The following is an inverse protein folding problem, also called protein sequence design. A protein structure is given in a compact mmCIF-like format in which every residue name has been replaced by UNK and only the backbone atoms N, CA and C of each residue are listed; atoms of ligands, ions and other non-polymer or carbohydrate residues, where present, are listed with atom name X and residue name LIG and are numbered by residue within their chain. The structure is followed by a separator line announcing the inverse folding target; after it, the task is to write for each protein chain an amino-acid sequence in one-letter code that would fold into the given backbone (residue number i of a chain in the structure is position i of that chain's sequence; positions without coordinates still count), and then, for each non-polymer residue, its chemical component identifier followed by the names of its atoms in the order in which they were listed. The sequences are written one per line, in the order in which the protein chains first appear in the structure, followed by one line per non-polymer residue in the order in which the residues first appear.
data_IF_213905059464
#
_entry.id   IF_213905059464
#
_cell.length_a   1.000
_cell.length_b   1.000
_cell.length_c   1.000
_cell.angle_alpha   90.00
_cell.angle_beta   90.00
_cell.angle_gamma   90.00
#
_symmetry.space_group_name_H-M   'P 1'
#
loop_
_entity.id
_entity.type
_entity.pdbx_description
1 polymer ?
#
# COMPACT_ATOMS: atom_id res chain seq x y z
N UNK A 1 44.89 -37.62 -7.57
CA UNK A 1 45.22 -35.91 -8.41
C UNK A 1 44.71 -35.59 -6.82
N UNK A 2 45.25 -34.27 -6.45
CA UNK A 2 45.05 -33.41 -5.40
C UNK A 2 43.38 -32.67 -5.83
N UNK A 3 42.61 -32.51 -5.32
CA UNK A 3 41.11 -31.70 -5.61
C UNK A 3 41.86 -30.34 -5.61
N UNK A 4 41.56 -29.28 -6.29
CA UNK A 4 41.39 -27.51 -6.67
C UNK A 4 41.15 -27.47 -5.37
N UNK A 5 40.16 -27.63 -4.27
CA UNK A 5 40.26 -27.21 -3.27
C UNK A 5 41.53 -27.21 -2.18
N UNK A 6 42.47 -28.50 -2.16
CA UNK A 6 43.49 -28.65 -1.00
C UNK A 6 44.42 -27.73 -1.77
N UNK A 7 44.63 -27.17 -2.84
CA UNK A 7 45.46 -26.54 -3.53
C UNK A 7 45.76 -24.44 -2.74
N UNK A 8 44.04 -24.27 -2.49
CA UNK A 8 43.64 -23.12 -2.08
C UNK A 8 43.38 -23.11 -0.13
N UNK A 9 43.55 -24.43 0.49
CA UNK A 9 42.98 -24.60 1.92
C UNK A 9 44.02 -23.95 2.51
N UNK A 10 45.45 -23.49 2.21
CA UNK A 10 46.42 -23.11 2.65
C UNK A 10 45.77 -21.70 3.02
N UNK A 11 45.22 -21.00 1.42
CA UNK A 11 45.05 -19.63 1.97
C UNK A 11 43.36 -19.29 2.75
N UNK A 12 42.81 -20.27 2.95
CA UNK A 12 41.34 -20.24 3.34
C UNK A 12 41.88 -20.28 4.86
N UNK A 13 42.78 -21.07 5.33
CA UNK A 13 43.43 -21.07 6.97
C UNK A 13 43.85 -19.45 6.82
N UNK A 14 44.80 -19.24 6.13
CA UNK A 14 45.61 -18.01 6.37
C UNK A 14 44.51 -16.59 6.51
N UNK A 15 43.29 -16.71 5.93
CA UNK A 15 42.08 -15.87 5.97
C UNK A 15 41.15 -15.92 6.72
N UNK A 16 41.22 -16.79 7.61
CA UNK A 16 40.57 -17.30 8.78
C UNK A 16 41.51 -16.95 9.63
N UNK A 17 42.79 -17.23 9.58
CA UNK A 17 43.08 -16.47 11.02
C UNK A 17 43.82 -15.29 10.97
N UNK A 18 43.53 -14.26 10.02
CA UNK A 18 43.62 -12.74 9.46
C UNK A 18 42.23 -12.65 10.32
N UNK A 19 41.19 -12.85 9.62
CA UNK A 19 39.62 -13.04 10.51
C UNK A 19 39.84 -12.79 11.74
N UNK A 20 40.12 -13.71 12.37
CA UNK A 20 40.09 -14.45 14.37
C UNK A 20 41.10 -13.26 14.81
N UNK A 21 42.37 -12.82 13.86
CA UNK A 21 43.51 -11.85 14.70
C UNK A 21 42.49 -10.15 14.18
N UNK A 22 41.42 -9.86 13.37
CA UNK A 22 41.19 -8.55 13.35
C UNK A 22 39.81 -8.91 14.21
N UNK A 23 39.13 -9.58 14.13
CA UNK A 23 37.92 -9.79 14.93
C UNK A 23 38.64 -9.40 17.12
N UNK A 24 40.07 -10.46 17.12
CA UNK A 24 40.93 -10.10 18.70
C UNK A 24 41.18 -8.99 18.87
N UNK A 25 41.13 -7.78 17.09
CA UNK A 25 42.00 -6.61 17.49
C UNK A 25 43.13 -6.96 17.69
N UNK A 26 44.05 -7.45 17.45
CA UNK A 26 45.51 -8.18 17.43
C UNK A 26 46.22 -8.07 16.30
N UNK A 27 45.50 -7.77 14.89
CA UNK A 27 45.83 -7.80 13.65
C UNK A 27 47.13 -6.92 13.33
N UNK A 28 47.93 -7.09 12.73
CA UNK A 28 49.16 -5.78 12.11
C UNK A 28 48.57 -4.36 12.05
N UNK A 29 49.21 -3.69 12.44
CA UNK A 29 49.10 -2.16 12.17
C UNK A 29 48.98 -1.75 10.81
N UNK A 30 50.10 -2.16 9.91
CA UNK A 30 49.88 -1.57 9.13
C UNK A 30 49.36 -3.06 7.53
N UNK A 31 48.72 -2.60 6.25
CA UNK A 31 48.06 -3.50 5.39
C UNK A 31 48.93 -4.07 4.63
N UNK A 32 50.13 -3.23 4.39
CA UNK A 32 51.13 -3.50 3.27
C UNK A 32 51.78 -4.89 3.32
N UNK A 33 52.56 -5.49 4.56
CA UNK A 33 52.70 -6.87 4.96
C UNK A 33 51.74 -7.91 4.95
N UNK A 34 50.43 -7.42 5.10
CA UNK A 34 49.44 -8.20 5.18
C UNK A 34 48.96 -8.69 3.42
N UNK A 35 48.62 -7.68 2.69
CA UNK A 35 48.64 -7.91 1.14
C UNK A 35 49.85 -8.76 0.97
N UNK A 36 51.06 -8.55 0.95
CA UNK A 36 51.58 -9.19 0.63
C UNK A 36 51.99 -10.51 0.72
N UNK A 37 52.26 -10.83 2.20
CA UNK A 37 51.53 -12.53 2.45
C UNK A 37 50.78 -13.15 1.83
N UNK A 38 49.32 -12.22 1.82
CA UNK A 38 47.59 -12.29 1.30
C UNK A 38 48.57 -13.38 -0.27
N UNK A 39 49.09 -12.28 -0.92
CA UNK A 39 49.61 -12.20 -2.76
C UNK A 39 50.37 -13.75 -2.71
N UNK A 40 51.50 -13.35 -1.96
CA UNK A 40 52.20 -14.35 -2.09
C UNK A 40 51.35 -16.01 -1.48
N UNK A 41 50.46 -16.23 -0.67
CA UNK A 41 49.81 -17.67 -0.79
C UNK A 41 48.78 -17.74 -2.02
N UNK A 42 48.30 -16.46 -2.25
CA UNK A 42 47.41 -16.68 -3.45
C UNK A 42 48.60 -17.44 -4.84
N UNK A 43 49.51 -16.94 -5.19
CA UNK A 43 50.19 -17.06 -6.49
C UNK A 43 50.51 -18.02 -6.37
N UNK A 44 51.35 -19.06 -4.72
CA UNK A 44 51.74 -20.11 -4.24
C UNK A 44 50.26 -21.59 -4.81
N UNK A 45 49.03 -21.02 -4.17
CA UNK A 45 47.84 -21.67 -4.78
C UNK A 45 47.58 -22.15 -5.94
N UNK A 46 47.57 -20.99 -6.91
CA UNK A 46 47.40 -20.99 -8.38
C UNK A 46 49.07 -21.67 -8.67
N UNK A 47 49.83 -21.61 -8.37
CA UNK A 47 51.00 -22.37 -8.54
C UNK A 47 50.87 -24.12 -8.74
N UNK A 48 50.31 -24.21 -7.64
CA UNK A 48 49.88 -25.69 -6.58
C UNK A 48 48.82 -26.18 -7.84
N UNK A 49 47.66 -25.55 -7.97
CA UNK A 49 46.56 -26.11 -9.15
C UNK A 49 47.28 -26.21 -10.35
N UNK A 50 47.67 -25.66 -11.26
CA UNK A 50 48.88 -25.19 -12.06
C UNK A 50 49.37 -26.62 -12.77
N UNK A 51 50.51 -27.10 -11.64
CA UNK A 51 51.34 -28.00 -11.43
C UNK A 51 50.08 -29.22 -11.05
N UNK A 52 49.28 -29.26 -10.64
CA UNK A 52 48.12 -30.83 -10.51
C UNK A 52 47.60 -31.00 -11.68
N UNK A 53 47.30 -29.96 -12.52
CA UNK A 53 47.13 -30.32 -14.03
C UNK A 53 45.40 -29.37 -14.47
N UNK A 54 45.22 -28.73 -13.25
CA UNK A 54 44.00 -27.69 -13.86
C UNK A 54 44.14 -27.09 -14.98
N UNK A 55 43.22 -26.47 -15.58
CA UNK A 55 43.21 -25.85 -16.20
C UNK A 55 43.73 -24.01 -15.96
N UNK A 56 44.32 -23.16 -16.94
CA UNK A 56 44.57 -22.45 -16.13
C UNK A 56 43.28 -21.08 -16.04
N UNK A 57 41.91 -21.10 -16.77
CA UNK A 57 40.84 -20.88 -16.29
C UNK A 57 39.99 -20.97 -14.99
N UNK A 58 40.18 -22.35 -14.78
CA UNK A 58 39.94 -22.50 -13.97
C UNK A 58 40.76 -22.21 -12.52
N UNK A 59 42.22 -22.54 -12.33
CA UNK A 59 42.60 -21.87 -11.45
C UNK A 59 42.47 -20.19 -11.21
N UNK A 60 42.62 -19.27 -12.34
CA UNK A 60 42.01 -18.05 -12.20
C UNK A 60 40.68 -17.77 -11.71
N UNK A 61 39.70 -18.88 -11.92
CA UNK A 61 38.41 -18.48 -11.22
C UNK A 61 38.32 -18.96 -9.89
N UNK A 62 39.27 -19.49 -9.34
CA UNK A 62 39.79 -20.03 -8.29
C UNK A 62 40.01 -18.93 -7.04
N UNK A 63 40.89 -18.58 -8.30
CA UNK A 63 41.97 -16.86 -7.55
C UNK A 63 41.23 -16.20 -7.13
N UNK A 64 40.04 -15.83 -8.27
CA UNK A 64 39.28 -14.67 -8.29
C UNK A 64 38.06 -14.89 -6.31
N UNK A 65 37.58 -15.87 -6.81
CA UNK A 65 36.62 -16.44 -5.43
C UNK A 65 37.46 -15.95 -4.35
N UNK A 66 38.73 -16.00 -3.86
CA UNK A 66 39.44 -16.62 -2.96
C UNK A 66 40.07 -15.33 -2.84
N UNK A 67 40.39 -14.48 -3.19
CA UNK A 67 41.02 -12.57 -3.62
C UNK A 67 39.06 -11.73 -3.08
N UNK A 68 38.41 -11.68 -3.88
CA UNK A 68 37.22 -11.21 -3.30
C UNK A 68 36.97 -11.45 -1.72
N UNK A 69 36.81 -12.79 -1.53
CA UNK A 69 36.48 -12.85 -0.06
C UNK A 69 37.78 -12.27 0.99
N UNK A 70 39.33 -12.92 0.60
CA UNK A 70 40.32 -12.00 1.43
C UNK A 70 40.38 -10.16 1.25
N UNK A 71 39.93 -9.53 0.40
CA UNK A 71 39.88 -7.97 0.39
C UNK A 71 38.74 -7.98 1.60
N UNK A 72 37.26 -8.84 1.23
CA UNK A 72 36.16 -8.25 2.50
C UNK A 72 36.78 -8.43 3.53
N UNK A 73 37.43 -9.63 4.05
CA UNK A 73 38.29 -9.76 5.18
C UNK A 73 38.81 -8.67 5.73
N UNK A 74 39.82 -7.94 4.90
CA UNK A 74 40.91 -7.38 5.33
C UNK A 74 39.99 -5.59 5.39
N UNK A 75 38.91 -5.57 4.58
CA UNK A 75 38.08 -4.40 5.05
C UNK A 75 37.27 -4.77 6.07
N UNK A 76 37.19 -5.28 6.70
CA UNK A 76 36.76 -5.50 8.08
C UNK A 76 37.33 -4.59 9.18
N UNK A 77 38.79 -4.36 8.93
CA UNK A 77 39.56 -3.70 9.78
C UNK A 77 39.21 -2.00 9.86
N UNK A 78 38.82 -1.48 10.09
CA UNK A 78 39.08 0.20 9.69
C UNK A 78 39.88 0.52 10.04
N UNK A 79 40.98 0.26 10.31
CA UNK A 79 42.75 0.73 10.06
C UNK A 79 43.26 0.65 9.03
N UNK A 80 42.98 -0.48 7.51
CA UNK A 80 43.32 -0.75 6.72
C UNK A 80 42.82 0.06 5.69
N UNK A 81 41.44 0.94 5.76
CA UNK A 81 40.49 1.58 4.57
C UNK A 81 41.62 2.71 3.66
N UNK A 82 42.63 3.24 4.61
CA UNK A 82 43.21 4.46 4.10
C UNK A 82 44.51 4.10 3.40
N UNK A 83 45.27 2.79 3.23
CA UNK A 83 46.39 2.49 3.42
C UNK A 83 46.46 0.88 1.89
N UNK A 84 47.31 0.88 1.44
CA UNK A 84 47.54 -0.35 0.32
C UNK A 84 46.35 -0.61 -0.44
N UNK A 85 46.62 -1.47 -1.77
CA UNK A 85 45.94 -1.90 -3.14
C UNK A 85 45.29 -3.26 -2.70
N UNK A 86 44.09 -2.84 -2.69
CA UNK A 86 43.25 -4.54 -2.60
C UNK A 86 43.52 -5.36 -3.56
N UNK A 87 43.97 -7.02 -3.53
CA UNK A 87 44.41 -8.16 -4.28
C UNK A 87 43.31 -7.83 -5.58
N UNK A 88 42.17 -7.69 -5.24
CA UNK A 88 41.23 -7.72 -6.43
C UNK A 88 41.69 -6.40 -7.74
N UNK A 89 42.14 -5.13 -7.24
CA UNK A 89 42.50 -4.25 -7.84
C UNK A 89 43.81 -4.91 -8.67
N UNK A 90 45.11 -5.43 -7.24
CA UNK A 90 45.97 -5.32 -8.36
C UNK A 90 46.25 -6.82 -9.18
N UNK A 91 45.52 -8.09 -8.67
CA UNK A 91 45.60 -9.01 -10.21
C UNK A 91 44.62 -9.12 -10.90
N UNK A 92 43.08 -8.67 -10.74
CA UNK A 92 42.04 -8.47 -11.86
C UNK A 92 41.96 -6.93 -12.33
N UNK A 93 42.24 -6.00 -11.82
CA UNK A 93 42.02 -4.61 -12.37
C UNK A 93 40.35 -3.93 -11.97
N UNK A 94 39.75 -4.80 -11.14
CA UNK A 94 38.47 -4.42 -10.54
C UNK A 94 38.46 -4.46 -9.30
N UNK A 95 37.47 -3.17 -9.20
CA UNK A 95 37.00 -2.83 -7.55
C UNK A 95 35.96 -3.47 -7.44
N UNK A 96 35.01 -4.39 -7.69
CA UNK A 96 33.72 -4.75 -7.91
C UNK A 96 33.74 -6.28 -7.70
N UNK A 97 34.34 -7.01 -7.00
CA UNK A 97 34.86 -8.39 -7.31
C UNK A 97 33.63 -8.62 -6.14
N UNK A 98 33.02 -8.27 -5.33
CA UNK A 98 31.99 -8.40 -4.11
C UNK A 98 30.81 -8.64 -5.20
N UNK A 99 30.65 -8.05 -6.24
CA UNK A 99 29.76 -8.77 -7.21
C UNK A 99 30.05 -9.49 -8.19
N UNK A 100 30.39 -9.20 -8.84
CA UNK A 100 31.12 -10.14 -9.51
C UNK A 100 31.64 -11.53 -9.53
N UNK A 101 31.97 -11.20 -8.51
CA UNK A 101 31.68 -13.12 -7.59
C UNK A 101 30.57 -13.66 -8.03
N UNK A 102 29.15 -13.67 -7.83
CA UNK A 102 27.91 -14.05 -7.79
C UNK A 102 27.84 -14.25 -9.43
N UNK A 103 28.11 -13.29 -10.18
CA UNK A 103 28.00 -13.61 -11.77
C UNK A 103 29.09 -14.37 -12.17
N UNK A 104 30.13 -14.76 -12.20
CA UNK A 104 31.04 -15.38 -12.13
C UNK A 104 30.62 -17.39 -11.39
N UNK A 105 30.17 -17.11 -10.19
CA UNK A 105 29.47 -18.62 -9.47
C UNK A 105 28.33 -19.12 -10.39
N UNK A 106 27.57 -17.97 -10.61
CA UNK A 106 26.14 -18.53 -11.62
C UNK A 106 26.67 -18.86 -13.04
N UNK A 107 27.83 -18.31 -13.54
CA UNK A 107 28.38 -18.80 -15.05
C UNK A 107 28.76 -19.73 -14.94
N UNK A 108 29.55 -20.73 -13.74
CA UNK A 108 30.04 -21.84 -13.54
C UNK A 108 29.12 -23.36 -13.85
N UNK A 109 29.34 -23.89 -15.12
CA UNK A 109 28.79 -25.16 -16.09
C UNK A 109 29.35 -26.55 -14.70
N UNK A 110 28.33 -27.45 -15.02
CA UNK A 110 28.21 -28.33 -14.67
C UNK A 110 29.89 -29.09 -14.73
N UNK A 111 30.67 -29.10 -14.84
CA UNK A 111 32.09 -29.80 -15.67
C UNK A 111 33.26 -28.32 -14.50
N UNK A 112 32.39 -27.62 -14.13
CA UNK A 112 33.07 -26.77 -13.34
C UNK A 112 33.38 -26.90 -11.83
N UNK A 113 33.01 -28.09 -11.67
CA UNK A 113 32.11 -28.88 -10.06
C UNK A 113 33.47 -28.58 -8.91
N UNK A 114 34.87 -28.70 -8.80
CA UNK A 114 35.24 -28.31 -8.08
C UNK A 114 35.97 -26.64 -7.84
N UNK A 115 35.99 -25.94 -8.95
CA UNK A 115 35.95 -24.80 -8.89
C UNK A 115 34.86 -24.33 -8.11
N UNK A 116 33.24 -24.26 -8.53
CA UNK A 116 32.57 -24.22 -7.56
C UNK A 116 32.71 -24.57 -5.93
N UNK A 117 33.49 -25.60 -5.68
CA UNK A 117 33.78 -25.84 -4.31
C UNK A 117 34.58 -25.01 -3.89
N UNK A 118 35.42 -23.95 -4.43
CA UNK A 118 36.01 -23.25 -4.27
C UNK A 118 35.63 -21.66 -3.50
N UNK A 119 34.16 -21.53 -4.85
CA UNK A 119 33.36 -20.81 -4.32
C UNK A 119 32.62 -20.54 -3.21
N UNK A 120 31.79 -21.73 -3.02
CA UNK A 120 31.06 -22.58 -2.07
C UNK A 120 31.76 -22.03 -0.69
N UNK A 121 33.34 -22.68 -0.63
CA UNK A 121 33.90 -22.30 0.30
C UNK A 121 34.04 -21.12 1.26
N UNK A 122 34.39 -20.25 0.05
CA UNK A 122 34.13 -18.77 0.16
C UNK A 122 32.84 -18.05 1.10
N UNK A 123 31.97 -18.71 0.69
CA UNK A 123 30.83 -18.65 1.20
C UNK A 123 30.20 -19.22 2.28
N UNK A 124 30.97 -20.40 2.55
CA UNK A 124 31.19 -21.20 4.31
C UNK A 124 31.54 -20.45 5.36
N UNK A 125 32.92 -19.94 4.88
CA UNK A 125 34.13 -18.97 5.21
C UNK A 125 33.40 -17.31 5.59
N UNK A 126 31.75 -17.04 5.25
CA UNK A 126 31.41 -16.02 5.94
C UNK A 126 31.04 -14.68 4.79
N UNK A 127 32.24 -14.82 3.67
CA UNK A 127 32.12 -14.22 2.38
C UNK A 127 30.26 -13.59 2.35
N UNK A 128 29.96 -12.11 2.02
CA UNK A 128 29.01 -12.10 1.78
C UNK A 128 28.75 -11.22 0.52
N UNK A 129 30.09 -10.57 0.26
CA UNK A 129 29.63 -9.54 -0.87
C UNK A 129 28.62 -8.53 -1.19
N UNK A 130 27.79 -8.92 -2.48
CA UNK A 130 26.83 -7.76 -3.08
C UNK A 130 25.04 -8.25 -1.73
N UNK A 131 25.44 -9.54 -0.74
CA UNK A 131 24.39 -9.52 -0.02
C UNK A 131 24.34 -8.81 1.54
N UNK A 132 25.53 -8.14 1.59
CA UNK A 132 26.06 -7.86 3.32
C UNK A 132 24.53 -7.18 4.20
N UNK A 133 23.35 -6.90 3.25
CA UNK A 133 22.56 -6.74 4.49
C UNK A 133 21.33 -7.43 4.77
N UNK A 134 21.30 -9.15 4.40
CA UNK A 134 21.08 -9.55 4.52
C UNK A 134 21.05 -10.43 5.97
N UNK A 135 20.44 -11.10 6.80
CA UNK A 135 20.90 -11.55 8.26
C UNK A 135 20.09 -13.02 7.70
N UNK A 136 21.12 -13.76 8.74
CA UNK A 136 20.33 -15.40 8.75
C UNK A 136 20.79 -16.31 7.12
N UNK A 137 20.07 -17.24 7.02
CA UNK A 137 20.10 -18.48 6.01
C UNK A 137 18.53 -18.10 4.92
N UNK A 138 17.61 -17.29 5.33
CA UNK A 138 16.17 -17.32 4.79
C UNK A 138 16.34 -16.45 3.43
N UNK A 139 17.28 -15.92 3.07
CA UNK A 139 17.77 -14.75 2.26
C UNK A 139 18.05 -15.63 1.01
N UNK A 140 18.54 -14.65 0.04
CA UNK A 140 18.95 -14.60 -1.38
C UNK A 140 20.21 -15.71 -1.07
N UNK A 141 21.29 -14.98 -0.18
CA UNK A 141 22.01 -16.02 -0.61
C UNK A 141 22.29 -17.50 -0.10
N UNK A 142 21.17 -17.29 1.13
CA UNK A 142 20.37 -18.99 1.33
C UNK A 142 20.36 -19.65 0.35
N UNK A 143 19.59 -18.90 -0.03
CA UNK A 143 18.83 -19.88 -1.28
C UNK A 143 20.35 -19.96 -2.52
N UNK A 144 20.99 -19.35 -2.75
CA UNK A 144 22.05 -19.85 -3.70
C UNK A 144 23.30 -20.73 -3.16
N UNK A 145 23.34 -20.64 -1.59
CA UNK A 145 23.99 -21.32 -0.92
C UNK A 145 23.64 -22.46 -0.93
N UNK A 146 22.28 -22.58 -0.82
CA UNK A 146 21.60 -24.27 -1.01
C UNK A 146 21.11 -24.65 -2.31
N UNK A 147 21.18 -24.15 -3.54
CA UNK A 147 21.32 -23.88 -4.94
C UNK A 147 22.45 -24.70 -5.29
N UNK A 148 23.53 -23.56 -4.76
CA UNK A 148 24.99 -24.53 -5.43
C UNK A 148 25.45 -25.67 -4.33
N UNK A 149 25.09 -26.09 -3.42
CA UNK A 149 25.48 -27.29 -2.31
C UNK A 149 24.60 -28.61 -2.95
N UNK A 150 23.69 -28.51 -3.56
CA UNK A 150 23.60 -29.47 -4.36
C UNK A 150 24.17 -29.84 -5.86
N UNK A 151 25.34 -28.80 -6.44
CA UNK A 151 25.87 -29.08 -7.11
C UNK A 151 27.54 -29.20 -7.15
N UNK A 152 27.70 -29.44 -6.16
CA UNK A 152 29.14 -29.84 -5.67
C UNK A 152 29.15 -31.54 -5.77
N UNK A 153 30.79 -31.64 -5.90
CA UNK A 153 31.11 -33.17 -6.71
C UNK A 153 30.73 -33.68 -5.15
N UNK A 154 30.56 -33.41 -3.92
CA UNK A 154 30.14 -33.98 -2.94
C UNK A 154 29.27 -32.94 -2.27
N UNK A 155 27.83 -33.00 -2.08
CA UNK A 155 26.74 -32.19 -1.65
C UNK A 155 27.09 -32.55 -0.32
N UNK A 156 26.95 -31.30 0.45
CA UNK A 156 26.76 -31.29 1.91
C UNK A 156 25.36 -32.02 2.36
N UNK A 157 25.22 -32.50 3.89
CA UNK A 157 24.27 -33.12 4.22
C UNK A 157 23.44 -31.55 3.96
N UNK A 158 21.75 -31.99 3.82
CA UNK A 158 20.99 -30.89 3.91
C UNK A 158 20.99 -31.20 5.39
N UNK A 159 20.99 -29.41 6.28
CA UNK A 159 20.80 -29.06 7.51
C UNK A 159 19.58 -30.13 8.40
N UNK A 160 18.60 -30.17 8.17
CA UNK A 160 17.30 -30.82 8.23
C UNK A 160 17.46 -31.86 8.54
N UNK A 161 17.88 -33.00 7.30
CA UNK A 161 18.18 -34.16 7.36
C UNK A 161 19.48 -34.66 7.98
N UNK A 162 19.88 -33.93 8.94
CA UNK A 162 21.32 -34.63 9.69
C UNK A 162 21.05 -36.35 10.57
N UNK A 163 20.34 -35.67 10.76
CA UNK A 163 19.70 -36.67 12.21
C UNK A 163 19.45 -38.02 11.48
N UNK A 164 18.98 -38.13 10.40
CA UNK A 164 18.86 -39.23 9.83
C UNK A 164 19.85 -39.59 8.66
N UNK A 165 20.76 -38.71 8.24
CA UNK A 165 22.05 -39.05 7.68
C UNK A 165 22.90 -39.59 7.95
N UNK A 166 23.42 -40.86 7.74
CA UNK A 166 24.81 -41.51 8.36
C UNK A 166 26.31 -40.91 7.26
N UNK A 167 26.29 -40.33 8.50
CA UNK A 167 27.38 -39.30 8.38
C UNK A 167 28.92 -40.06 8.72
N UNK A 168 28.98 -41.25 9.30
CA UNK A 168 30.35 -41.79 9.53
C UNK A 168 30.33 -43.62 9.30
N UNK A 169 31.46 -43.85 9.04
CA UNK A 169 31.26 -45.13 7.85
C UNK A 169 31.32 -46.51 8.95
N UNK A 170 31.27 -46.10 10.68
CA UNK A 170 31.52 -47.21 11.41
C UNK A 170 30.00 -46.66 12.48
N UNK A 171 29.27 -47.72 13.40
CA UNK A 171 28.44 -48.69 12.93
C UNK A 171 27.20 -48.19 12.99
N UNK A 172 26.26 -47.83 12.27
CA UNK A 172 24.41 -48.04 12.35
C UNK A 172 24.48 -49.51 12.09
N UNK A 173 24.97 -50.53 11.87
CA UNK A 173 25.02 -52.18 12.26
C UNK A 173 24.25 -52.37 13.66
N UNK A 174 24.85 -51.88 14.98
CA UNK A 174 24.65 -51.52 16.19
C UNK A 174 22.90 -50.86 16.28
N UNK A 175 21.91 -51.59 16.80
CA UNK A 175 20.73 -50.45 16.73
C UNK A 175 20.96 -49.88 17.95
N UNK A 176 20.77 -48.38 17.63
CA UNK A 176 20.87 -47.28 18.98
C UNK A 176 20.32 -47.78 20.53
N UNK A 177 21.27 -47.50 21.42
CA UNK A 177 20.75 -47.97 22.78
C UNK A 177 19.46 -47.45 23.20
N UNK A 178 18.68 -48.03 23.38
CA UNK A 178 17.28 -47.39 23.81
C UNK A 178 17.64 -45.78 24.15
N UNK A 179 17.43 -44.81 24.13
CA UNK A 179 17.37 -43.29 24.67
C UNK A 179 16.18 -43.64 25.20
N UNK A 180 16.64 -42.36 26.72
CA UNK A 180 15.54 -41.94 27.55
C UNK A 180 13.96 -42.13 26.97
N UNK A 181 13.39 -43.36 27.79
CA UNK A 181 12.08 -43.63 27.26
C UNK A 181 11.75 -42.26 27.79
N UNK A 182 11.28 -41.74 27.17
CA UNK A 182 10.38 -40.30 27.04
C UNK A 182 9.17 -40.92 27.42
N UNK A 183 8.27 -41.46 28.26
CA UNK A 183 6.56 -41.80 28.44
C UNK A 183 5.72 -41.12 26.64
N UNK A 184 6.37 -41.78 25.54
CA UNK A 184 5.85 -41.52 24.35
C UNK A 184 4.06 -41.68 24.36
N UNK A 185 3.99 -42.83 25.72
CA UNK A 185 1.99 -42.94 26.27
C UNK A 185 1.28 -41.89 26.36
N UNK A 186 1.77 -40.97 26.84
CA UNK A 186 1.27 -39.62 26.55
C UNK A 186 1.29 -38.49 25.45
N UNK A 187 2.03 -38.65 24.42
CA UNK A 187 2.43 -38.15 23.15
C UNK A 187 1.64 -38.52 22.02
N UNK A 188 1.27 -40.10 21.78
CA UNK A 188 0.25 -41.29 21.42
C UNK A 188 -1.63 -40.20 21.42
N UNK A 189 -1.46 -40.36 23.08
CA UNK A 189 -2.97 -40.11 23.57
C UNK A 189 -3.31 -38.42 23.70
N UNK A 190 -2.11 -37.78 23.83
CA UNK A 190 -2.34 -36.29 23.60
C UNK A 190 -2.41 -36.01 21.90
N UNK A 191 -1.71 -36.70 20.98
CA UNK A 191 -2.09 -36.55 19.64
C UNK A 191 -3.65 -37.14 19.06
N UNK A 192 -3.82 -38.24 19.92
CA UNK A 192 -5.35 -38.53 19.56
C UNK A 192 -6.38 -37.81 19.84
N UNK A 193 -6.12 -37.12 21.20
CA UNK A 193 -7.09 -36.41 21.78
C UNK A 193 -7.17 -35.03 21.10
N UNK A 194 -5.65 -34.69 20.72
CA UNK A 194 -5.62 -33.22 19.64
C UNK A 194 -6.41 -33.44 18.27
N UNK A 195 -6.09 -34.61 17.78
CA UNK A 195 -6.55 -34.97 16.22
C UNK A 195 -8.32 -34.92 16.66
N UNK A 196 -8.82 -35.76 17.82
CA UNK A 196 -10.42 -35.88 17.29
C UNK A 196 -10.63 -34.62 17.92
N UNK A 197 -10.35 -33.32 18.94
CA UNK A 197 -10.26 -32.21 18.93
C UNK A 197 -10.59 -31.21 17.69
N UNK A 198 -9.57 -31.16 17.10
CA UNK A 198 -9.13 -30.45 16.13
C UNK A 198 -10.14 -30.74 14.55
N UNK A 199 -10.84 -31.89 14.67
CA UNK A 199 -12.42 -32.48 14.14
C UNK A 199 -13.27 -32.24 14.63
N UNK A 200 -13.86 -32.18 15.88
CA UNK A 200 -14.46 -32.08 16.78
C UNK A 200 -15.47 -30.21 16.71
N UNK A 201 -13.88 -29.59 17.00
CA UNK A 201 -13.82 -28.41 17.43
C UNK A 201 -14.43 -27.46 15.80
N UNK A 202 -14.25 -27.39 14.83
CA UNK A 202 -15.33 -26.90 13.77
C UNK A 202 -16.30 -28.13 13.07
N UNK A 203 -16.77 -29.50 12.64
CA UNK A 203 -18.01 -30.24 13.55
C UNK A 203 -19.03 -29.35 14.43
N UNK A 204 -18.58 -28.98 15.73
CA UNK A 204 -19.45 -28.15 16.67
C UNK A 204 -19.49 -27.10 16.01
N UNK A 205 -18.77 -26.17 15.60
CA UNK A 205 -18.62 -25.12 14.99
C UNK A 205 -19.77 -24.70 13.96
N UNK A 206 -20.04 -25.98 12.83
CA UNK A 206 -20.50 -26.09 11.76
C UNK A 206 -21.78 -26.04 12.42
N UNK A 207 -22.17 -27.19 13.61
CA UNK A 207 -23.28 -27.48 13.66
C UNK A 207 -23.90 -26.20 14.55
N UNK A 208 -22.96 -25.62 15.75
CA UNK A 208 -23.83 -24.54 16.05
C UNK A 208 -23.93 -23.66 14.85
N UNK A 209 -22.97 -22.90 14.04
CA UNK A 209 -23.85 -22.18 12.58
C UNK A 209 -25.23 -22.64 12.60
N UNK A 210 -24.74 -23.59 12.06
CA UNK A 210 -26.31 -24.54 11.63
C UNK A 210 -27.06 -24.52 12.40
N UNK A 211 -27.36 -24.69 14.10
CA UNK A 211 -28.28 -24.42 14.51
C UNK A 211 -28.73 -22.50 15.21
N UNK A 212 -27.43 -22.40 15.40
CA UNK A 212 -27.75 -20.74 15.76
C UNK A 212 -28.10 -19.71 14.45
N UNK A 213 -27.65 -20.61 13.48
CA UNK A 213 -27.71 -19.78 12.27
C UNK A 213 -29.33 -18.79 12.36
N UNK A 214 -29.22 -17.64 12.54
CA UNK A 214 -30.45 -16.69 12.77
C UNK A 214 -31.68 -17.46 11.34
N UNK A 215 -32.96 -18.23 11.87
CA UNK A 215 -33.97 -18.39 10.59
C UNK A 215 -33.83 -17.23 10.35
N UNK A 216 -33.75 -17.29 8.91
CA UNK A 216 -33.64 -15.93 8.05
C UNK A 216 -35.40 -16.08 8.08
N UNK A 217 -35.69 -15.05 8.61
CA UNK A 217 -37.22 -14.47 9.11
C UNK A 217 -37.18 -13.08 8.02
N UNK A 218 -37.87 -13.53 6.68
CA UNK A 218 -37.61 -12.67 5.89
C UNK A 218 -37.35 -11.22 5.74
N UNK A 219 -36.96 -10.25 4.90
CA UNK A 219 -36.79 -8.61 5.46
C UNK A 219 -37.94 -8.23 6.31
N UNK A 220 -37.70 -7.39 6.97
CA UNK A 220 -39.01 -7.13 8.01
C UNK A 220 -39.15 -5.47 7.17
N UNK A 221 -40.72 -5.15 7.68
CA UNK A 221 -41.57 -4.37 7.11
C UNK A 221 -40.42 -3.33 6.24
N UNK A 222 -39.68 -2.47 7.84
CA UNK A 222 -38.93 -1.57 7.42
C UNK A 222 -37.75 -1.71 6.69
N UNK A 223 -37.19 -2.95 5.83
CA UNK A 223 -36.46 -3.53 5.28
C UNK A 223 -37.04 -3.29 3.62
N UNK A 224 -38.51 -3.95 3.69
CA UNK A 224 -39.37 -3.65 2.75
C UNK A 224 -39.61 -2.64 2.51
N UNK A 225 -39.84 -1.51 2.89
CA UNK A 225 -39.89 -0.29 2.91
C UNK A 225 -38.68 0.56 2.15
N UNK A 226 -37.50 0.23 2.92
CA UNK A 226 -36.35 1.10 2.72
C UNK A 226 -36.10 0.64 1.00
N UNK A 227 -35.83 -0.62 0.93
CA UNK A 227 -35.34 -1.34 -0.61
C UNK A 227 -36.59 -0.82 -1.27
N UNK A 228 -37.66 -0.53 -1.29
CA UNK A 228 -38.78 0.62 -2.32
C UNK A 228 -38.21 1.74 -2.24
N UNK A 229 -37.54 1.97 -1.60
CA UNK A 229 -37.54 3.56 -1.42
C UNK A 229 -35.93 3.70 -2.31
N UNK A 230 -35.02 3.03 -1.86
CA UNK A 230 -33.80 2.79 -2.45
C UNK A 230 -34.13 2.48 -4.09
N UNK A 231 -35.19 1.97 -5.07
CA UNK A 231 -35.63 2.47 -6.49
C UNK A 231 -35.57 3.56 -7.32
N UNK A 232 -35.70 4.67 -6.46
CA UNK A 232 -36.03 6.09 -6.83
C UNK A 232 -34.68 6.42 -7.32
N UNK A 233 -34.04 6.83 -8.48
CA UNK A 233 -32.72 7.20 -8.66
C UNK A 233 -32.89 8.79 -7.99
N UNK A 234 -32.01 9.39 -8.25
CA UNK A 234 -31.49 10.84 -7.38
C UNK A 234 -32.30 11.35 -6.49
N UNK A 235 -32.66 10.47 -5.15
CA UNK A 235 -33.63 10.30 -4.45
C UNK A 235 -32.94 10.22 -3.03
N UNK A 236 -33.22 11.38 -1.73
CA UNK A 236 -32.53 11.34 -0.35
C UNK A 236 -34.17 10.77 0.30
N UNK A 237 -34.28 9.46 0.18
CA UNK A 237 -35.90 8.84 1.25
C UNK A 237 -35.22 8.34 2.38
N UNK A 238 -36.28 8.32 3.22
CA UNK A 238 -36.01 7.99 4.67
C UNK A 238 -37.36 7.64 5.23
N UNK A 239 -37.66 6.61 5.67
CA UNK A 239 -38.45 6.21 6.53
C UNK A 239 -38.60 5.84 8.10
N UNK A 240 -39.75 5.88 8.63
CA UNK A 240 -39.38 5.80 10.02
C UNK A 240 -40.90 4.20 9.99
N UNK A 241 -40.66 3.09 10.62
CA UNK A 241 -41.80 1.92 10.78
C UNK A 241 -42.10 1.60 11.99
N UNK A 242 -42.94 2.28 12.43
CA UNK A 242 -43.46 1.84 13.70
C UNK A 242 -43.50 -0.01 14.31
N UNK A 243 -43.72 -0.64 15.15
CA UNK A 243 -43.99 -2.04 15.39
C UNK A 243 -44.97 -2.20 15.25
N UNK A 244 -46.33 -1.19 15.18
CA UNK A 244 -48.32 -1.72 15.01
C UNK A 244 -47.71 -1.52 12.87
N UNK A 245 -47.07 -1.41 12.34
CA UNK A 245 -46.93 -0.89 10.86
C UNK A 245 -46.80 0.62 10.57
N UNK A 246 -47.41 1.44 11.47
CA UNK A 246 -47.07 2.79 11.43
C UNK A 246 -46.32 3.53 10.48
N UNK A 247 -46.65 3.70 9.14
CA UNK A 247 -45.03 4.24 8.92
C UNK A 247 -44.84 6.03 8.07
N UNK A 248 -44.13 6.39 8.55
CA UNK A 248 -43.49 8.05 7.91
C UNK A 248 -42.99 7.61 7.17
N UNK A 249 -42.66 8.29 5.90
CA UNK A 249 -41.71 8.67 4.86
C UNK A 249 -41.61 10.27 4.97
N UNK A 250 -40.01 10.31 4.55
CA UNK A 250 -39.77 11.97 4.40
C UNK A 250 -38.71 11.93 3.52
N UNK A 251 -38.42 13.12 2.58
CA UNK A 251 -37.22 13.40 2.11
C UNK A 251 -37.34 14.04 0.21
N UNK A 252 -36.39 13.35 -0.16
CA UNK A 252 -36.84 14.23 -1.42
C UNK A 252 -36.99 13.40 -3.21
N UNK A 253 -37.39 13.95 -3.88
CA UNK A 253 -37.41 13.13 -5.69
C UNK A 253 -36.77 13.66 -6.15
N UNK A 254 -36.97 12.98 -7.46
CA UNK A 254 -35.79 13.69 -8.67
C UNK A 254 -36.86 14.77 -9.58
N UNK A 255 -38.54 13.81 -9.60
CA UNK A 255 -39.43 14.56 -10.03
C UNK A 255 -41.02 14.85 -9.59
N UNK A 256 -41.37 15.63 -9.95
CA UNK A 256 -42.99 16.08 -9.33
C UNK A 256 -44.04 14.44 -9.39
N UNK A 257 -43.63 14.11 -10.24
CA UNK A 257 -44.75 12.55 -10.81
C UNK A 257 -44.05 11.54 -9.41
N UNK A 258 -42.72 11.24 -9.03
CA UNK A 258 -42.14 10.45 -8.33
C UNK A 258 -43.17 10.99 -6.88
N UNK A 259 -43.48 11.82 -6.58
CA UNK A 259 -43.96 12.01 -4.98
C UNK A 259 -45.48 10.88 -5.19
N UNK A 260 -45.69 11.36 -6.36
CA UNK A 260 -47.56 10.03 -6.23
C UNK A 260 -46.99 9.02 -6.15
N UNK A 261 -46.12 8.35 -7.13
CA UNK A 261 -45.61 7.12 -7.22
C UNK A 261 -45.26 6.54 -5.76
N UNK A 262 -44.08 6.94 -4.97
CA UNK A 262 -43.41 6.96 -3.33
C UNK A 262 -44.98 6.59 -2.76
N UNK A 263 -45.75 7.21 -2.69
CA UNK A 263 -46.90 7.28 -1.87
C UNK A 263 -47.71 6.21 -2.56
N UNK A 264 -47.84 5.73 -3.65
CA UNK A 264 -48.60 4.62 -3.83
C UNK A 264 -47.90 3.18 -3.78
N UNK A 265 -46.51 3.11 -4.44
CA UNK A 265 -45.51 1.94 -3.61
C UNK A 265 -45.67 1.71 -2.44
N UNK A 266 -44.94 2.85 -1.63
CA UNK A 266 -45.10 2.69 0.37
C UNK A 266 -46.61 2.05 0.40
N UNK A 267 -47.42 2.53 0.14
CA UNK A 267 -49.05 2.22 0.98
C UNK A 267 -49.72 0.54 0.11
N UNK A 268 -48.86 0.16 -0.75
CA UNK A 268 -49.00 -1.26 -1.48
C UNK A 268 -48.38 -2.43 -0.74
N UNK A 269 -47.49 -2.00 0.17
CA UNK A 269 -46.74 -2.45 0.97
C UNK A 269 -47.64 -3.15 1.83
N UNK A 270 -47.16 -4.69 2.12
CA UNK A 270 -48.36 -5.34 3.33
C UNK A 270 -47.65 -5.28 4.67
N UNK A 271 -48.20 -4.84 5.31
CA UNK A 271 -48.20 -4.43 6.40
C UNK A 271 -47.87 -2.94 6.94
N UNK A 272 -47.54 -2.05 5.73
CA UNK A 272 -47.66 -0.55 6.16
C UNK A 272 -49.41 -0.04 6.94
N UNK A 273 -49.30 0.48 7.45
CA UNK A 273 -50.51 1.55 8.39
C UNK A 273 -50.77 3.08 8.18
N UNK A 274 -51.46 3.29 8.03
CA UNK A 274 -51.57 5.22 8.19
C UNK A 274 -50.36 6.07 7.70
N UNK A 275 -49.54 5.65 6.34
CA UNK A 275 -48.78 6.17 5.89
C UNK A 275 -48.66 7.68 6.12
N UNK A 276 -47.93 8.16 6.49
CA UNK A 276 -47.44 10.16 6.48
C UNK A 276 -46.40 10.03 5.29
N UNK A 277 -46.50 11.05 4.66
CA UNK A 277 -45.36 11.83 3.62
C UNK A 277 -45.04 12.79 3.61
N UNK A 278 -43.46 12.99 3.97
CA UNK A 278 -43.16 14.53 4.00
C UNK A 278 -42.13 14.42 2.86
N UNK A 279 -42.97 15.09 1.40
CA UNK A 279 -41.97 14.68 0.50
C UNK A 279 -41.74 16.23 -0.77
N UNK A 280 -40.59 16.07 -1.16
CA UNK A 280 -40.43 17.20 -2.32
C UNK A 280 -39.71 16.95 -2.85
N UNK A 281 -39.38 18.02 -4.05
CA UNK A 281 -38.69 17.73 -5.28
C UNK A 281 -37.27 18.39 -5.54
N UNK A 282 -36.55 17.56 -5.66
CA UNK A 282 -34.67 18.00 -5.66
C UNK A 282 -34.44 17.36 -7.21
N UNK A 283 -34.41 18.38 -8.13
CA UNK A 283 -34.33 17.93 -9.45
C UNK A 283 -32.73 17.69 -9.95
N UNK A 284 -32.43 16.65 -10.58
CA UNK A 284 -30.83 16.66 -11.01
C UNK A 284 -30.60 17.71 -11.43
N UNK A 285 -29.65 18.59 -11.51
CA UNK A 285 -28.17 17.50 -10.87
C UNK A 285 -28.24 17.86 -9.32
N UNK A 286 -29.18 18.61 -8.84
CA UNK A 286 -28.80 19.40 -7.59
C UNK A 286 -29.43 18.12 -6.31
N UNK A 287 -29.89 17.13 -6.87
CA UNK A 287 -30.02 15.81 -6.30
C UNK A 287 -28.58 15.26 -5.66
N UNK A 288 -28.01 15.05 -6.81
CA UNK A 288 -26.52 14.15 -7.10
C UNK A 288 -25.09 15.16 -6.24
N UNK A 289 -25.53 16.55 -6.38
CA UNK A 289 -24.64 17.36 -5.85
C UNK A 289 -24.80 17.50 -4.45
N UNK A 290 -25.80 16.85 -3.89
CA UNK A 290 -26.14 17.46 -2.72
C UNK A 290 -25.80 15.89 -1.69
N UNK A 291 -25.94 14.74 -2.13
CA UNK A 291 -25.80 13.74 -1.67
C UNK A 291 -24.28 13.35 -1.91
N UNK A 292 -23.50 13.71 -3.25
CA UNK A 292 -22.17 13.88 -2.98
C UNK A 292 -21.17 14.88 -1.71
N UNK A 293 -22.19 15.86 -1.46
CA UNK A 293 -21.19 17.06 -0.26
C UNK A 293 -22.05 17.13 0.64
N UNK A 294 -23.12 16.09 1.13
CA UNK A 294 -23.85 15.88 2.42
C UNK A 294 -22.61 15.25 3.22
N UNK A 295 -21.59 14.32 3.44
CA UNK A 295 -20.75 13.67 4.55
C UNK A 295 -19.79 15.19 4.41
N UNK A 296 -19.37 16.27 3.46
CA UNK A 296 -18.58 17.40 3.64
C UNK A 296 -18.99 18.38 4.50
N UNK A 297 -20.71 18.42 4.41
CA UNK A 297 -21.50 19.65 4.83
C UNK A 297 -21.13 19.16 6.78
N UNK A 298 -21.50 17.80 6.62
CA UNK A 298 -22.20 17.43 8.00
C UNK A 298 -20.71 17.32 8.76
N UNK A 299 -19.23 17.38 8.35
CA UNK A 299 -18.23 17.52 8.67
C UNK A 299 -18.22 18.72 8.80
N UNK A 300 -18.27 19.92 7.94
CA UNK A 300 -18.11 21.26 8.52
C UNK A 300 -19.04 21.74 9.57
N UNK A 301 -20.01 21.05 9.82
CA UNK A 301 -21.08 21.55 10.72
C UNK A 301 -20.33 20.29 12.27
N UNK A 302 -19.81 19.53 12.72
CA UNK A 302 -19.40 18.63 13.31
C UNK A 302 -18.55 19.22 13.76
N UNK A 303 -17.14 19.40 13.06
CA UNK A 303 -16.37 20.08 13.38
C UNK A 303 -16.22 21.43 13.59
N UNK A 304 -16.82 22.08 13.42
CA UNK A 304 -17.36 23.17 13.23
C UNK A 304 -16.05 24.08 12.41
N UNK A 305 -16.08 24.09 11.46
CA UNK A 305 -14.98 24.44 10.62
C UNK A 305 -15.24 25.65 10.04
N UNK A 306 -16.30 26.36 10.03
CA UNK A 306 -16.54 27.49 10.13
C UNK A 306 -17.05 28.13 8.40
N UNK A 307 -16.68 27.11 7.62
CA UNK A 307 -17.07 27.38 5.83
C UNK A 307 -18.19 27.27 6.04
N UNK A 308 -18.79 28.27 4.80
CA UNK A 308 -20.23 29.08 4.86
C UNK A 308 -20.05 29.88 3.43
N UNK A 309 -21.60 29.81 3.06
CA UNK A 309 -21.74 30.56 2.03
C UNK A 309 -23.38 31.52 2.62
N UNK A 310 -23.50 33.14 2.02
CA UNK A 310 -24.52 33.45 2.11
C UNK A 310 -25.02 33.91 0.61
N UNK A 311 -26.00 34.03 0.90
CA UNK A 311 -26.70 35.58 -0.21
C UNK A 311 -26.38 37.25 0.34
N UNK A 312 -26.00 37.63 -0.42
CA UNK A 312 -25.70 39.09 -0.30
C UNK A 312 -27.29 40.37 -0.08
N UNK A 313 -27.88 39.56 -0.94
CA UNK A 313 -29.46 40.23 -0.32
C UNK A 313 -29.81 40.39 1.00
N UNK A 314 -29.27 39.52 1.85
CA UNK A 314 -30.01 39.72 3.42
C UNK A 314 -31.32 39.26 3.62
N UNK A 315 -32.21 39.03 2.41
CA UNK A 315 -33.90 38.74 3.01
C UNK A 315 -34.19 37.35 2.70
N UNK A 316 -34.08 37.16 1.42
CA UNK A 316 -34.88 36.18 0.66
C UNK A 316 -33.70 35.02 0.15
N UNK A 317 -34.31 34.09 0.02
CA UNK A 317 -33.68 33.02 -0.91
C UNK A 317 -34.35 32.59 -1.97
N UNK A 318 -34.79 33.99 -2.12
CA UNK A 318 -35.55 34.24 -3.69
C UNK A 318 -34.93 35.18 -4.43
N UNK A 319 -34.97 35.26 -5.95
CA UNK A 319 -34.08 36.15 -6.40
C UNK A 319 -34.80 36.44 -7.70
N UNK A 320 -35.49 37.65 -8.17
CA UNK A 320 -36.07 37.59 -9.86
C UNK A 320 -34.85 37.98 -10.83
N UNK A 321 -35.24 37.58 -11.82
CA UNK A 321 -35.05 38.42 -13.09
C UNK A 321 -34.07 39.41 -13.40
N UNK A 322 -32.95 39.58 -13.25
CA UNK A 322 -32.16 40.65 -14.10
C UNK A 322 -31.29 40.87 -12.61
N UNK A 323 -31.78 40.26 -11.59
CA UNK A 323 -30.62 40.46 -10.18
C UNK A 323 -29.31 39.70 -10.49
N UNK A 324 -28.54 40.19 -9.63
CA UNK A 324 -27.12 39.91 -9.66
C UNK A 324 -26.95 38.72 -8.75
N UNK A 325 -26.44 37.42 -9.14
CA UNK A 325 -26.24 36.54 -7.77
C UNK A 325 -24.42 36.99 -7.39
N UNK A 326 -24.41 37.33 -5.75
CA UNK A 326 -23.24 37.36 -5.69
C UNK A 326 -23.55 37.07 -3.91
N UNK A 327 -22.40 36.19 -3.72
CA UNK A 327 -22.50 35.78 -2.25
C UNK A 327 -21.37 35.71 -1.75
N UNK A 328 -21.71 35.98 -0.43
CA UNK A 328 -20.70 36.52 0.63
C UNK A 328 -20.13 34.71 1.11
N UNK A 329 -18.68 34.95 1.23
CA UNK A 329 -17.82 33.19 1.47
C UNK A 329 -17.13 33.65 2.72
N UNK A 330 -17.05 32.70 3.41
CA UNK A 330 -16.58 33.00 4.96
C UNK A 330 -15.42 31.26 4.48
N UNK A 331 -14.14 31.59 4.65
CA UNK A 331 -13.25 30.36 4.68
C UNK A 331 -13.06 29.74 5.82
N UNK A 332 -13.22 28.42 5.58
CA UNK A 332 -12.72 27.73 6.68
C UNK A 332 -11.75 27.89 7.67
N UNK A 333 -11.68 27.35 9.19
CA UNK A 333 -10.34 27.49 9.73
C UNK A 333 -9.56 27.11 9.22
N UNK A 334 -9.32 26.71 8.31
CA UNK A 334 -7.55 26.78 7.77
C UNK A 334 -7.34 26.90 6.43
N UNK A 335 -6.29 27.49 6.25
CA UNK A 335 -5.66 27.67 4.61
C UNK A 335 -5.81 26.74 3.62
N UNK A 336 -6.77 27.13 2.54
CA UNK A 336 -6.85 26.59 1.84
C UNK A 336 -7.72 26.82 0.11
N UNK A 337 -8.00 26.26 -0.42
CA UNK A 337 -8.48 26.48 -1.73
C UNK A 337 -9.78 26.30 -1.79
N UNK A 338 -10.69 27.63 -1.95
CA UNK A 338 -12.36 27.46 -2.72
C UNK A 338 -12.52 27.22 -3.78
N UNK A 339 -13.68 26.27 -3.94
CA UNK A 339 -14.63 25.93 -4.88
C UNK A 339 -15.85 26.36 -4.75
N UNK A 340 -16.80 27.46 -5.87
CA UNK A 340 -17.73 27.72 -5.70
C UNK A 340 -18.88 27.63 -7.21
N UNK A 341 -19.65 26.76 -6.96
CA UNK A 341 -20.00 26.48 -8.41
C UNK A 341 -21.70 26.97 -8.02
N UNK A 342 -22.22 27.05 -9.21
CA UNK A 342 -23.30 27.45 -9.30
C UNK A 342 -24.54 26.14 -10.29
N UNK A 343 -25.52 25.90 -9.76
CA UNK A 343 -26.16 24.56 -10.47
C UNK A 343 -27.48 24.96 -10.93
N UNK A 344 -27.71 25.20 -12.39
CA UNK A 344 -28.85 25.69 -12.62
C UNK A 344 -29.83 24.81 -12.77
N UNK A 345 -31.07 25.36 -13.58
CA UNK A 345 -32.51 24.34 -13.61
C UNK A 345 -32.15 23.50 -14.73
N UNK A 346 -31.71 23.78 -15.90
CA UNK A 346 -31.19 23.25 -17.05
C UNK A 346 -30.30 22.09 -16.96
N UNK A 347 -29.38 22.05 -15.89
CA UNK A 347 -28.49 21.21 -15.84
C UNK A 347 -26.74 21.77 -16.11
N UNK A 348 -27.09 23.04 -16.04
CA UNK A 348 -25.72 23.33 -16.49
C UNK A 348 -24.93 24.02 -14.90
N UNK A 349 -23.58 23.90 -15.28
CA UNK A 349 -22.66 24.60 -14.01
C UNK A 349 -22.08 25.93 -14.16
N UNK A 350 -21.99 26.75 -13.54
CA UNK A 350 -21.02 27.64 -14.12
C UNK A 350 -20.06 27.98 -12.53
N UNK A 351 -19.50 27.86 -13.13
CA UNK A 351 -17.40 28.21 -12.19
C UNK A 351 -17.52 29.07 -11.76
N UNK A 352 -18.18 29.57 -10.53
CA UNK A 352 -17.92 31.32 -9.85
C UNK A 352 -16.53 31.49 -9.79
N UNK A 353 -16.41 30.62 -8.70
CA UNK A 353 -14.55 30.80 -8.31
C UNK A 353 -13.83 29.35 -8.29
N UNK A 354 -12.65 28.47 -8.57
CA UNK A 354 -12.04 29.68 -9.80
C UNK A 354 -12.65 30.18 -10.86
N UNK A 355 -12.59 31.62 -11.18
CA UNK A 355 -13.12 32.35 -12.57
C UNK A 355 -12.03 32.99 -13.41
N UNK A 356 -11.78 33.35 -14.08
CA UNK A 356 -11.09 33.86 -15.04
C UNK A 356 -11.22 35.57 -14.90
N UNK A 357 -12.72 36.33 -14.94
CA UNK A 357 -13.37 36.73 -14.86
C UNK A 357 -13.16 37.88 -13.34
N UNK A 358 -12.88 36.77 -11.79
CA UNK A 358 -13.05 36.88 -10.91
C UNK A 358 -11.40 37.22 -10.39
N UNK A 359 -10.68 38.45 -10.14
CA UNK A 359 -9.49 38.49 -9.73
C UNK A 359 -9.00 37.65 -8.62
N UNK A 360 -7.58 37.45 -8.93
CA UNK A 360 -7.07 36.44 -7.54
C UNK A 360 -7.94 35.38 -7.22
N UNK A 361 -8.58 34.32 -8.22
CA UNK A 361 -8.99 33.74 -8.61
C UNK A 361 -8.29 32.11 -8.27
N UNK A 362 -8.08 31.20 -7.28
CA UNK A 362 -7.62 30.09 -7.33
C UNK A 362 -6.50 29.97 -6.68
N UNK A 363 -6.26 31.60 -5.67
CA UNK A 363 -5.09 31.18 -4.93
C UNK A 363 -5.72 30.27 -3.59
N UNK A 364 -4.83 30.38 -2.60
CA UNK A 364 -4.51 30.52 -1.41
C UNK A 364 -5.37 31.10 -1.02
N UNK A 365 -6.41 30.67 0.29
CA UNK A 365 -7.61 31.79 1.08
C UNK A 365 -6.88 31.27 2.49
N UNK A 366 -7.07 31.91 3.01
CA UNK A 366 -6.54 32.86 4.55
C UNK A 366 -7.73 31.84 5.52
N UNK A 367 -7.46 31.31 6.58
CA UNK A 367 -8.04 30.90 7.53
C UNK A 367 -9.64 31.61 8.28
N UNK A 368 -10.76 31.60 7.74
CA UNK A 368 -11.86 32.62 8.12
C UNK A 368 -11.47 33.92 7.02
N UNK A 369 -10.94 33.99 6.02
CA UNK A 369 -11.19 35.26 5.21
C UNK A 369 -12.48 34.99 4.56
N UNK A 370 -13.30 36.27 5.02
CA UNK A 370 -13.96 36.62 4.33
C UNK A 370 -14.03 37.69 2.75
N UNK A 371 -14.84 37.57 1.73
CA UNK A 371 -14.85 38.08 0.57
C UNK A 371 -16.15 37.80 -0.12
N UNK A 372 -16.42 38.36 -1.08
CA UNK A 372 -17.29 39.09 -1.99
C UNK A 372 -17.16 37.64 -3.43
N UNK A 373 -17.85 37.03 -3.92
CA UNK A 373 -17.59 36.67 -5.32
C UNK A 373 -19.06 36.93 -6.04
N UNK A 374 -18.99 37.48 -7.40
CA UNK A 374 -19.53 37.44 -8.32
C UNK A 374 -19.88 39.74 -8.43
N UNK A 375 -18.46 40.27 -7.00
CA UNK A 375 -18.94 41.64 -7.82
C UNK A 375 -18.50 42.06 -8.69
N UNK A 376 -17.21 41.99 -9.52
CA UNK A 376 -16.48 42.22 -10.19
C UNK A 376 -16.96 41.11 -11.63
N UNK A 377 -17.37 40.38 -11.63
CA UNK A 377 -18.07 39.29 -12.39
C UNK A 377 -18.92 38.66 -12.05
N UNK A 378 -20.48 40.05 -12.26
CA UNK A 378 -21.68 39.78 -12.07
C UNK A 378 -22.09 39.18 -13.15
N UNK A 379 -23.36 38.06 -12.60
CA UNK A 379 -24.02 36.98 -13.03
C UNK A 379 -25.39 37.40 -12.77
N UNK A 380 -26.09 37.33 -14.04
CA UNK A 380 -27.49 38.07 -14.05
C UNK A 380 -28.38 36.73 -13.99
N UNK A 381 -29.51 36.92 -13.04
CA UNK A 381 -30.06 35.60 -12.97
C UNK A 381 -31.47 35.60 -14.20
N UNK A 382 -31.58 34.95 -15.22
CA UNK A 382 -32.83 34.55 -16.10
C UNK A 382 -32.95 33.20 -16.13
N UNK A 383 -33.54 32.46 -17.64
CA UNK A 383 -34.38 31.99 -17.68
C UNK A 383 -33.49 31.01 -18.26
N UNK A 384 -33.96 29.40 -17.65
CA UNK A 384 -35.19 28.86 -16.93
C UNK A 384 -35.14 29.16 -15.44
N UNK A 385 -36.53 29.70 -15.15
CA UNK A 385 -36.43 29.72 -13.57
C UNK A 385 -36.51 28.52 -12.56
N UNK A 386 -36.28 28.53 -11.19
CA UNK A 386 -36.51 27.77 -10.36
C UNK A 386 -35.86 27.77 -9.67
N UNK A 387 -35.85 26.28 -8.61
CA UNK A 387 -35.05 26.29 -7.16
C UNK A 387 -33.37 25.68 -8.07
N UNK A 388 -32.36 26.26 -8.07
CA UNK A 388 -30.93 26.33 -8.21
C UNK A 388 -29.93 25.92 -6.89
N UNK A 389 -28.54 25.93 -7.02
CA UNK A 389 -28.02 25.49 -5.94
C UNK A 389 -26.90 26.12 -5.96
N UNK A 390 -25.92 27.08 -5.40
CA UNK A 390 -24.68 27.08 -5.25
C UNK A 390 -23.84 26.23 -3.78
N UNK A 391 -23.08 25.91 -4.56
CA UNK A 391 -21.82 24.57 -3.45
C UNK A 391 -21.24 25.67 -2.87
N UNK A 392 -20.23 25.81 -2.01
CA UNK A 392 -19.24 25.75 -1.76
C UNK A 392 -18.01 24.77 -1.42
N UNK A 393 -16.92 24.41 -1.74
CA UNK A 393 -15.77 23.39 -1.59
C UNK A 393 -14.73 24.05 -0.77
N UNK A 394 -13.94 23.71 0.52
CA UNK A 394 -12.84 24.43 1.16
C UNK A 394 -12.25 23.32 0.81
N UNK A 395 -11.06 23.22 0.07
CA UNK A 395 -9.98 22.14 0.60
C UNK A 395 -8.47 22.59 0.23
N UNK A 396 -7.64 21.51 1.74
CA UNK A 396 -6.94 21.94 1.55
C UNK A 396 -5.06 21.93 0.64
N UNK A 397 -5.78 21.28 -0.39
CA UNK A 397 -4.97 21.12 -1.32
C UNK A 397 -5.80 20.73 -2.77
N UNK A 398 -5.17 21.84 -3.94
CA UNK A 398 -6.15 22.24 -4.91
C UNK A 398 -6.86 20.87 -5.91
N UNK A 399 -8.12 20.37 -5.57
CA UNK A 399 -8.79 20.02 -6.41
C UNK A 399 -8.71 19.36 -8.33
N UNK A 400 -8.46 20.78 -8.65
CA UNK A 400 -7.58 20.63 -10.00
C UNK A 400 -6.49 21.84 -10.33
N UNK A 401 -5.65 21.54 -11.03
CA UNK A 401 -4.53 22.57 -11.55
C UNK A 401 -4.61 23.14 -12.55
N UNK A 402 -5.33 22.75 -13.67
CA UNK A 402 -6.01 22.85 -15.04
C UNK A 402 -7.00 23.96 -15.05
N UNK A 403 -7.11 25.07 -16.04
CA UNK A 403 -8.37 25.71 -15.74
C UNK A 403 -9.16 25.56 -16.58
N UNK A 404 -10.72 25.13 -15.97
CA UNK A 404 -11.89 24.51 -15.96
C UNK A 404 -12.92 25.89 -16.76
N UNK A 405 -13.62 25.58 -18.22
CA UNK A 405 -14.16 26.23 -18.14
C UNK A 405 -15.31 27.05 -17.58
N UNK A 406 -15.54 28.34 -18.20
CA UNK A 406 -16.77 28.82 -17.13
C UNK A 406 -17.86 28.22 -17.10
N UNK A 407 -18.14 27.97 -18.17
CA UNK A 407 -19.59 26.96 -18.06
C UNK A 407 -19.59 25.94 -18.40
N UNK A 408 -19.90 24.42 -17.57
CA UNK A 408 -20.02 23.22 -18.43
C UNK A 408 -21.28 22.33 -17.95
N UNK A 409 -21.52 21.36 -18.47
CA UNK A 409 -22.99 20.52 -18.54
C UNK A 409 -22.79 19.76 -17.17
N UNK A 410 -23.76 19.70 -15.93
CA UNK A 410 -23.34 18.44 -14.97
C UNK A 410 -23.32 17.50 -15.24
N UNK A 411 -23.97 16.96 -16.34
CA UNK A 411 -23.76 15.66 -16.94
C UNK A 411 -22.02 15.69 -17.23
N UNK A 412 -21.54 16.11 -17.18
CA UNK A 412 -19.45 15.99 -17.38
C UNK A 412 -19.10 16.65 -16.00
N UNK A 413 -19.54 17.38 -15.87
CA UNK A 413 -18.59 17.68 -14.05
C UNK A 413 -19.16 17.12 -12.78
N UNK A 414 -20.13 16.44 -12.77
CA UNK A 414 -20.54 15.87 -11.49
C UNK A 414 -19.79 14.56 -11.22
N UNK A 415 -19.97 13.46 -12.38
CA UNK A 415 -18.90 12.32 -12.54
C UNK A 415 -17.33 13.07 -12.00
N UNK A 416 -16.97 14.13 -12.64
CA UNK A 416 -15.65 14.57 -12.45
C UNK A 416 -15.54 14.82 -10.92
N UNK A 417 -16.09 15.75 -10.72
CA UNK A 417 -16.00 16.26 -9.34
C UNK A 417 -16.55 15.30 -8.06
N UNK A 418 -17.18 14.14 -8.19
CA UNK A 418 -16.72 12.64 -7.65
C UNK A 418 -15.31 11.89 -7.52
N UNK A 419 -15.17 12.24 -9.01
CA UNK A 419 -13.25 11.77 -8.76
C UNK A 419 -12.50 12.59 -8.06
N UNK A 420 -12.69 14.13 -8.00
CA UNK A 420 -11.77 14.88 -7.54
C UNK A 420 -11.82 14.83 -5.92
N UNK A 421 -13.36 14.75 -5.58
CA UNK A 421 -13.32 14.59 -3.81
C UNK A 421 -13.06 13.16 -3.14
N UNK A 422 -12.75 12.12 -4.07
CA UNK A 422 -12.94 10.56 -3.95
C UNK A 422 -11.10 10.55 -3.72
N UNK A 423 -10.09 11.26 -4.59
CA UNK A 423 -8.89 11.58 -4.67
C UNK A 423 -8.07 12.45 -3.60
N UNK A 424 -9.05 13.04 -2.52
CA UNK A 424 -8.84 13.96 -1.97
C UNK A 424 -9.53 13.63 -0.54
N UNK A 425 -9.93 12.64 -0.46
CA UNK A 425 -11.12 12.43 0.31
C UNK A 425 -10.15 12.28 1.92
N UNK A 426 -8.39 11.49 1.96
CA UNK A 426 -7.99 11.31 3.20
C UNK A 426 -7.24 12.97 3.81
N UNK A 427 -8.10 14.19 3.09
CA UNK A 427 -7.95 15.48 3.07
C UNK A 427 -8.46 15.50 4.41
N UNK A 428 -8.39 15.46 5.53
CA UNK A 428 -9.22 15.54 6.98
C UNK A 428 -10.02 16.44 7.24
N UNK A 429 -9.37 17.73 6.70
CA UNK A 429 -9.64 19.13 6.30
C UNK A 429 -11.06 19.65 5.32
N UNK A 430 -10.87 18.62 4.51
CA UNK A 430 -11.81 18.86 3.04
C UNK A 430 -13.53 19.40 3.72
N UNK A 431 -14.40 20.15 3.46
CA UNK A 431 -15.15 20.57 4.14
C UNK A 431 -16.54 21.06 2.75
N UNK A 432 -17.54 21.02 2.93
CA UNK A 432 -18.43 22.11 2.29
C UNK A 432 -19.57 22.57 2.36
N UNK A 433 -20.35 23.20 2.16
CA UNK A 433 -21.60 23.98 2.38
C UNK A 433 -21.98 24.30 0.74
N UNK A 434 -23.21 24.53 1.25
CA UNK A 434 -24.45 24.98 0.15
C UNK A 434 -25.53 25.23 0.33
N UNK A 435 -25.86 26.26 -0.51
CA UNK A 435 -27.53 27.10 0.19
C UNK A 435 -28.42 26.73 -1.23
N UNK A 436 -29.59 26.44 -1.24
CA UNK A 436 -30.64 26.74 -2.51
C UNK A 436 -31.12 28.27 -2.78
N UNK A 437 -31.56 28.35 -4.34
CA UNK A 437 -32.04 29.79 -4.25
C UNK A 437 -33.04 29.39 -5.09
N UNK A 438 -34.13 30.07 -5.17
CA UNK A 438 -35.16 30.07 -5.69
C UNK A 438 -35.56 31.12 -6.97
N UNK A 439 -35.26 31.20 -8.39
CA UNK A 439 -35.14 32.35 -9.29
C UNK A 439 -37.20 32.36 -10.14
N UNK A 440 -37.55 33.48 -9.81
CA UNK A 440 -38.48 33.83 -10.64
C UNK A 440 -38.45 34.79 -11.32
N UNK A 441 -39.61 35.22 -12.58
CA UNK A 441 -39.53 36.04 -13.64
C UNK A 441 -39.92 37.11 -13.26
N UNK A 442 -39.39 38.26 -13.85
CA UNK A 442 -39.76 39.62 -13.34
C UNK A 442 -41.31 40.31 -13.40
N UNK A 443 -42.43 40.47 -12.63
CA UNK A 443 -43.54 40.63 -12.54
C UNK A 443 -43.89 42.16 -13.59
#
# INVERSE_FOLDING_TARGET
MAKLFDCFAPVFSLGLELDARIAASTAPAQVEPVYAQLRAAVDRAKAAALAAGYRPEQADSAVFSVVAWLDEIVARNPAYWASGTPLQVAIFNTNNAGNEFFQQFGALKASDDEVREVYYHALLCGFVGQYYFETGENGELGKLKELHARQLPIAPAPTHTLREERITPQPYLTRDPSGPRYPRQWDNLVLKVGVALALAIPLIYLLYLLLAAPKDSGPTLAQQVDQRLQGYPCSDLSATVADDGVTAVSGTVSKPEEIEQVRSDVSAIKGVKDPSFDLSVRIWPHCEVVAILKPYRERNLDRRQGLEVRPTTGHSDRFIEGERVMVKLQQANFDGYLYVDYYTVDGTVLHLYPNRREPESGRLVVSAEQFLVGEKAPWEIGPPFGQELITVIASPVPLYTSERPEIEQASVYVPRLREMLDANQAADRLSADFLFMQTEPKK
#
